data_IF_458823859176
#
_entry.id   IF_458823859176
#
_cell.length_a   1.000
_cell.length_b   1.000
_cell.length_c   1.000
_cell.angle_alpha   90.00
_cell.angle_beta   90.00
_cell.angle_gamma   90.00
#
_symmetry.space_group_name_H-M   'P 1'
#
loop_
_entity.id
_entity.type
_entity.pdbx_description
1 polymer ?
#
# COMPACT_ATOMS: atom_id res chain seq x y z
N UNK A 1 -11.24 8.00 -20.05
CA UNK A 1 -10.05 7.56 -19.60
C UNK A 1 -10.00 6.14 -19.17
N UNK A 2 -8.97 5.52 -19.02
CA UNK A 2 -8.88 4.25 -18.45
C UNK A 2 -8.25 4.31 -16.96
N UNK A 3 -8.79 3.96 -16.15
CA UNK A 3 -8.17 3.54 -14.52
C UNK A 3 -7.43 2.31 -14.71
N UNK A 4 -5.45 2.17 -14.36
CA UNK A 4 -4.90 1.26 -14.32
C UNK A 4 -4.68 1.31 -13.09
N UNK A 5 -5.18 -0.11 -12.33
CA UNK A 5 -4.51 -0.33 -10.48
C UNK A 5 -3.38 -0.97 -11.09
N UNK A 6 -2.16 -0.92 -10.21
CA UNK A 6 -1.35 -1.63 -9.92
C UNK A 6 -1.58 -2.26 -8.37
N UNK A 7 -1.44 -3.42 -8.14
CA UNK A 7 -1.25 -3.99 -6.50
C UNK A 7 -0.32 -4.38 -6.73
N UNK A 8 0.76 -4.35 -5.32
CA UNK A 8 1.84 -4.65 -4.84
C UNK A 8 1.41 -5.17 -3.64
N UNK A 9 2.88 -6.46 -3.76
CA UNK A 9 2.36 -6.94 -2.16
C UNK A 9 3.69 -6.06 -1.64
N UNK A 10 3.50 -6.19 -0.13
CA UNK A 10 4.54 -5.14 0.62
C UNK A 10 5.90 -6.14 0.65
N UNK A 11 5.72 -7.46 1.33
CA UNK A 11 6.95 -8.27 1.75
C UNK A 11 7.72 -8.93 0.79
N UNK A 12 8.82 -9.13 0.54
CA UNK A 12 9.48 -9.73 -1.04
C UNK A 12 8.86 -9.10 -2.43
N UNK A 13 8.51 -8.18 -1.87
CA UNK A 13 8.14 -7.52 -3.60
C UNK A 13 8.74 -5.99 -3.44
N UNK A 14 8.03 -4.79 -2.65
CA UNK A 14 8.50 -4.05 -2.17
C UNK A 14 9.06 -3.67 -0.93
N UNK A 15 9.39 -4.35 0.06
CA UNK A 15 9.64 -3.98 0.92
C UNK A 15 10.97 -4.90 1.18
N UNK A 16 12.06 -4.89 1.63
CA UNK A 16 13.25 -5.37 2.15
C UNK A 16 13.67 -5.61 3.33
N UNK A 17 13.65 -6.62 3.76
CA UNK A 17 14.05 -6.87 5.43
C UNK A 17 12.76 -5.79 6.51
N UNK A 18 11.52 -5.74 5.63
CA UNK A 18 10.31 -5.36 6.41
C UNK A 18 9.94 -3.39 6.00
N UNK A 19 11.11 -3.15 5.11
CA UNK A 19 10.91 -2.08 5.12
C UNK A 19 11.23 -1.30 3.48
N UNK A 20 10.56 -0.10 3.18
CA UNK A 20 10.55 0.27 1.74
C UNK A 20 12.03 1.24 1.60
N UNK A 21 12.14 1.36 0.29
CA UNK A 21 13.67 1.63 0.26
C UNK A 21 12.97 3.28 -0.22
N UNK A 22 13.99 4.95 0.05
CA UNK A 22 13.78 5.93 -0.45
C UNK A 22 13.38 5.52 -2.05
N UNK A 23 14.41 4.82 -3.09
CA UNK A 23 14.28 4.48 -4.46
C UNK A 23 12.70 3.64 -4.34
N UNK A 24 12.25 2.72 -3.91
CA UNK A 24 10.97 2.23 -4.07
C UNK A 24 9.29 3.40 -4.12
N UNK A 25 10.25 4.60 -2.43
CA UNK A 25 9.01 5.46 -2.62
C UNK A 25 8.70 6.10 -3.65
N UNK A 26 9.81 6.42 -3.71
CA UNK A 26 9.66 7.66 -4.98
C UNK A 26 9.27 6.99 -6.65
N UNK A 27 9.77 5.46 -6.77
CA UNK A 27 9.08 4.62 -8.20
C UNK A 27 7.86 4.65 -8.04
N UNK A 28 6.73 4.68 -6.63
CA UNK A 28 5.76 4.80 -6.43
C UNK A 28 4.78 5.87 -6.88
N UNK A 29 5.77 6.77 -5.78
CA UNK A 29 5.27 8.58 -6.23
C UNK A 29 4.73 9.09 -7.71
N UNK A 30 6.22 8.33 -8.70
CA UNK A 30 5.77 8.42 -9.71
C UNK A 30 4.29 7.80 -10.67
N UNK A 31 4.37 6.54 -10.39
CA UNK A 31 3.08 5.82 -10.51
C UNK A 31 2.16 6.27 -10.14
N UNK A 32 1.76 6.41 -8.95
CA UNK A 32 1.05 7.94 -9.14
C UNK A 32 0.50 8.65 -9.49
N UNK A 33 1.57 9.45 -9.56
CA UNK A 33 1.65 11.07 -10.56
C UNK A 33 1.49 10.45 -11.93
N UNK A 34 1.13 9.74 -12.54
CA UNK A 34 1.25 9.23 -14.01
C UNK A 34 -0.55 9.08 -13.95
N UNK A 35 -1.30 8.90 -12.82
CA UNK A 35 -3.43 8.98 -13.07
C UNK A 35 -2.99 7.15 -12.65
N UNK A 36 -2.14 6.78 -12.15
CA UNK A 36 -2.72 5.01 -12.13
C UNK A 36 -2.98 5.11 -10.20
N UNK A 37 -4.02 3.57 -10.31
CA UNK A 37 -4.06 3.69 -8.91
C UNK A 37 -3.54 2.64 -8.53
N UNK A 38 -2.98 2.91 -6.89
CA UNK A 38 -1.82 1.86 -6.50
C UNK A 38 -2.53 1.23 -5.11
N UNK A 39 -2.30 -0.27 -5.24
CA UNK A 39 -3.51 -1.06 -4.05
C UNK A 39 -2.22 -1.98 -3.18
N UNK A 40 -2.19 -1.83 -2.04
CA UNK A 40 -0.98 -2.33 -1.85
C UNK A 40 -1.86 -3.63 -0.83
N UNK A 41 -1.03 -5.10 -1.32
CA UNK A 41 -1.93 -5.84 -0.39
C UNK A 41 -1.05 -6.68 0.68
N UNK A 42 -0.92 -7.38 1.92
CA UNK A 42 -0.19 -7.65 2.18
C UNK A 42 -0.58 -8.69 3.38
N UNK A 43 -0.10 -9.54 4.32
CA UNK A 43 -0.46 -10.39 5.23
C UNK A 43 -0.17 -9.69 6.30
N UNK A 44 0.39 -8.84 6.83
CA UNK A 44 0.69 -8.50 7.99
C UNK A 44 -0.95 -7.49 8.19
N UNK A 45 -0.95 -7.63 9.79
CA UNK A 45 -1.73 -6.62 10.30
C UNK A 45 -2.10 -5.12 10.30
N UNK A 46 -2.70 -4.60 10.07
CA UNK A 46 -2.59 -3.16 10.12
C UNK A 46 -1.93 -2.14 10.53
N UNK A 47 -2.18 -2.51 11.74
CA UNK A 47 -1.17 -2.13 13.04
C UNK A 47 0.21 -1.80 12.96
N UNK A 48 0.28 -3.62 12.29
CA UNK A 48 2.01 -3.74 12.36
C UNK A 48 2.45 -3.37 11.36
N UNK A 49 1.54 -2.89 10.19
CA UNK A 49 2.32 -1.97 8.90
C UNK A 49 2.41 -1.04 9.57
N UNK A 50 2.02 -0.04 10.04
CA UNK A 50 1.67 1.02 10.30
C UNK A 50 3.35 1.54 10.48
N UNK A 51 3.74 0.23 11.58
CA UNK A 51 4.94 0.65 12.26
C UNK A 51 6.57 0.47 11.62
N UNK A 52 6.05 -0.08 10.11
CA UNK A 52 7.38 0.09 9.32
C UNK A 52 7.34 0.29 8.36
N UNK A 53 5.77 1.26 7.57
CA UNK A 53 5.94 2.04 6.46
C UNK A 53 5.31 3.07 6.54
N UNK A 54 6.18 3.99 6.88
CA UNK A 54 5.59 5.49 7.08
C UNK A 54 4.74 6.46 5.83
N UNK A 55 4.74 5.87 4.93
CA UNK A 55 3.74 6.72 3.78
C UNK A 55 2.44 5.68 3.43
N UNK A 56 1.62 5.60 4.30
CA UNK A 56 0.54 4.46 3.50
C UNK A 56 -0.20 5.31 2.57
N UNK A 57 -0.24 6.85 2.74
CA UNK A 57 -0.92 8.18 1.79
C UNK A 57 -0.55 7.32 0.56
N UNK A 58 0.81 6.72 0.21
CA UNK A 58 0.83 6.31 -1.43
C UNK A 58 -0.07 5.27 -2.03
N UNK A 59 -0.64 4.82 -1.66
CA UNK A 59 -1.72 3.52 -1.76
C UNK A 59 -3.28 4.33 -1.43
N UNK A 60 -3.93 4.05 -2.51
CA UNK A 60 -5.09 4.32 -2.68
C UNK A 60 -6.27 3.50 -1.82
N UNK A 61 -5.53 2.16 -1.44
CA UNK A 61 -6.25 1.40 -1.23
C UNK A 61 -4.96 0.45 -0.14
N UNK A 62 -5.29 0.02 0.98
CA UNK A 62 -4.58 -1.21 1.56
C UNK A 62 -5.24 -2.15 1.82
N UNK A 63 -5.10 -3.62 1.26
CA UNK A 63 -5.69 -5.05 1.91
C UNK A 63 -4.79 -5.60 2.51
N UNK A 64 -4.95 -5.57 3.89
CA UNK A 64 -4.50 -6.30 5.20
C UNK A 64 -4.94 -7.50 5.36
N UNK A 65 -3.99 -8.11 6.40
CA UNK A 65 -4.44 -9.34 6.91
C UNK A 65 -5.14 -10.24 6.59
N UNK A 66 -4.02 -10.43 5.28
CA UNK A 66 -4.52 -11.81 4.48
C UNK A 66 -6.96 -11.45 3.59
N UNK A 67 -6.38 -10.18 3.48
CA UNK A 67 -8.08 -9.97 2.96
C UNK A 67 -8.94 -9.65 3.92
N UNK A 68 -8.02 -9.62 5.12
CA UNK A 68 -9.28 -9.63 6.46
C UNK A 68 -9.89 -8.08 6.53
N UNK A 69 -9.06 -7.30 6.09
CA UNK A 69 -8.60 -5.79 6.70
C UNK A 69 -8.65 -4.92 5.29
N UNK A 70 -9.81 -4.06 4.90
CA UNK A 70 -9.61 -2.96 3.95
C UNK A 70 -9.69 -1.78 4.25
N UNK A 71 -8.64 -0.85 4.17
CA UNK A 71 -8.10 0.46 4.67
C UNK A 71 -8.11 1.66 3.87
N UNK A 72 -8.58 2.60 3.58
CA UNK A 72 -8.75 3.66 2.77
C UNK A 72 -7.64 4.36 3.82
N UNK A 73 -6.52 4.99 3.51
CA UNK A 73 -5.62 5.45 4.00
C UNK A 73 -5.98 7.77 3.89
N UNK A 74 -7.00 7.91 3.06
CA UNK A 74 -7.28 9.42 2.31
C UNK A 74 -8.55 9.31 3.67
N UNK A 75 -9.14 8.62 4.12
CA UNK A 75 -9.82 8.76 5.02
C UNK A 75 -9.93 8.19 6.36
N UNK A 76 -8.84 7.51 6.36
CA UNK A 76 -8.21 6.48 8.13
C UNK A 76 -9.58 5.65 7.86
N UNK A 77 -10.32 5.35 6.84
CA UNK A 77 -11.36 4.43 7.59
C UNK A 77 -11.16 2.88 7.26
N UNK A 78 -11.42 1.66 7.89
CA UNK A 78 -11.05 0.87 8.20
C UNK A 78 -12.27 -0.40 7.79
N UNK A 79 -12.38 -1.24 7.12
CA UNK A 79 -13.84 -2.31 7.13
C UNK A 79 -13.37 -3.70 7.09
N UNK A 80 -13.79 -4.40 8.37
CA UNK A 80 -13.25 -5.66 8.62
C UNK A 80 -14.27 -6.56 7.98
N UNK A 81 -13.97 -7.45 7.05
CA UNK A 81 -14.69 -8.43 6.20
C UNK A 81 -14.54 -9.69 6.56
#
# INVERSE_FOLDING_TARGET
MRYLALACDYDETIASNGRVSERTIEALENVRKSGRQLILVTGRELDDLSTVFPRPELFDRIVAENGAVLYDPATDRKSVV
#
